data_IF_322991258748
#
_entry.id   IF_322991258748
#
_cell.length_a   1.000
_cell.length_b   1.000
_cell.length_c   1.000
_cell.angle_alpha   90.00
_cell.angle_beta   90.00
_cell.angle_gamma   90.00
#
_symmetry.space_group_name_H-M   'P 1'
#
loop_
_entity.id
_entity.type
_entity.pdbx_description
1 polymer ?
#
# COMPACT_ATOMS: atom_id res chain seq x y z
N UNK A 1 -14.10 3.83 17.01
CA UNK A 1 -13.18 3.69 16.96
C UNK A 1 -12.35 4.56 16.07
N UNK A 2 -11.41 5.29 16.05
CA UNK A 2 -11.10 5.88 14.46
C UNK A 2 -10.57 5.27 13.50
N UNK A 3 -10.79 5.70 12.72
CA UNK A 3 -9.97 5.19 11.11
C UNK A 3 -8.62 4.96 11.56
N UNK A 4 -7.43 5.03 12.33
CA UNK A 4 -6.36 4.92 12.53
C UNK A 4 -6.34 3.57 13.51
N UNK A 5 -7.14 3.44 14.54
CA UNK A 5 -7.59 2.23 15.34
C UNK A 5 -7.48 1.05 14.71
N UNK A 6 -8.82 1.16 13.56
CA UNK A 6 -9.47 0.31 12.59
C UNK A 6 -8.31 0.07 11.59
N UNK A 7 -7.27 1.00 11.09
CA UNK A 7 -6.26 0.19 10.17
C UNK A 7 -5.42 -0.65 11.01
N UNK A 8 -4.91 -0.37 11.88
CA UNK A 8 -4.18 -0.69 13.33
C UNK A 8 -4.56 -2.08 13.87
N UNK A 9 -5.66 -1.90 13.84
CA UNK A 9 -6.16 -3.56 14.15
C UNK A 9 -6.46 -4.49 12.97
N UNK A 10 -6.54 -3.90 11.73
CA UNK A 10 -6.55 -4.61 10.74
C UNK A 10 -5.59 -5.47 10.14
N UNK A 11 -4.59 -4.16 10.26
CA UNK A 11 -2.82 -4.21 9.96
C UNK A 11 -2.16 -5.77 10.97
N UNK A 12 -2.36 -5.74 11.90
CA UNK A 12 -1.27 -6.23 12.85
C UNK A 12 -1.43 -7.84 13.27
N UNK A 13 -2.35 -8.75 12.60
CA UNK A 13 -2.14 -10.03 12.64
C UNK A 13 -0.93 -10.58 11.62
N UNK A 14 -0.81 -9.26 10.59
CA UNK A 14 -0.04 -9.71 8.94
C UNK A 14 1.47 -9.81 9.59
N UNK A 15 1.68 -9.11 10.84
CA UNK A 15 2.95 -9.21 10.96
C UNK A 15 3.59 -10.13 11.44
N UNK A 16 2.68 -11.24 12.19
CA UNK A 16 3.86 -12.84 12.21
C UNK A 16 3.45 -13.46 10.95
N UNK A 17 2.84 -13.02 9.74
CA UNK A 17 3.32 -13.24 8.56
C UNK A 17 3.94 -13.11 7.57
N UNK A 18 4.61 -12.04 8.23
CA UNK A 18 6.21 -11.56 7.34
C UNK A 18 6.08 -10.37 6.79
N UNK A 19 4.62 -9.31 7.33
CA UNK A 19 4.71 -7.96 6.66
C UNK A 19 5.40 -6.92 8.05
N UNK A 20 6.27 -6.16 7.52
CA UNK A 20 6.65 -5.12 7.94
C UNK A 20 6.38 -3.80 8.30
N UNK A 21 5.52 -3.55 7.23
CA UNK A 21 4.90 -1.96 7.01
C UNK A 21 3.41 -2.10 6.23
N UNK A 22 2.42 -1.60 6.73
CA UNK A 22 1.02 -0.67 5.45
C UNK A 22 1.09 0.93 6.12
N UNK A 23 1.16 1.35 4.34
CA UNK A 23 1.05 2.71 4.71
C UNK A 23 -0.37 2.98 3.61
N UNK A 24 -0.52 3.91 3.88
CA UNK A 24 -1.58 4.27 2.49
C UNK A 24 -1.49 5.98 2.93
N UNK A 25 -1.26 6.33 1.43
CA UNK A 25 -0.70 7.78 1.10
C UNK A 25 -1.45 7.98 0.36
N UNK A 26 -1.14 9.46 -0.62
CA UNK A 26 -1.48 9.97 -1.56
C UNK A 26 -0.67 9.74 -2.53
N UNK A 27 -0.69 10.32 -3.59
CA UNK A 27 0.29 10.40 -4.60
C UNK A 27 1.29 10.92 -4.79
N UNK A 28 1.39 12.25 -3.65
CA UNK A 28 2.84 12.93 -3.43
C UNK A 28 3.67 12.03 -2.46
N UNK A 29 3.06 10.78 -1.83
CA UNK A 29 3.82 10.58 -0.85
C UNK A 29 3.09 10.90 0.87
N UNK A 30 2.22 11.89 0.59
CA UNK A 30 1.61 12.53 2.40
C UNK A 30 1.27 11.28 2.83
N UNK A 31 1.12 10.81 3.92
CA UNK A 31 1.19 9.38 4.34
C UNK A 31 -0.24 10.01 5.43
N UNK A 32 -1.21 9.28 5.27
CA UNK A 32 -2.70 9.31 5.72
C UNK A 32 -2.89 8.50 7.11
N UNK A 33 -2.69 7.27 6.29
CA UNK A 33 -2.47 5.68 7.97
C UNK A 33 -1.26 5.18 7.71
N UNK A 34 -0.53 4.36 8.86
CA UNK A 34 0.36 4.32 8.65
C UNK A 34 0.49 3.13 9.77
N UNK A 35 1.05 1.88 9.88
CA UNK A 35 1.55 0.72 10.50
C UNK A 35 2.81 0.33 10.17
N UNK A 36 4.04 0.41 11.18
CA UNK A 36 5.32 0.10 11.04
C UNK A 36 6.03 -0.64 11.86
N UNK A 37 6.59 -1.58 11.41
CA UNK A 37 7.57 -2.49 12.56
C UNK A 37 8.56 -1.67 12.72
N UNK A 38 9.21 -1.83 14.18
CA UNK A 38 10.29 -1.29 14.46
C UNK A 38 11.72 -2.13 13.85
N UNK A 39 11.51 -3.41 12.68
CA UNK A 39 12.44 -3.94 11.99
C UNK A 39 12.00 -3.84 11.18
N UNK A 40 11.20 -3.07 10.34
CA UNK A 40 10.99 -2.34 8.61
C UNK A 40 12.23 -1.61 8.06
N UNK A 41 12.79 -1.89 6.93
CA UNK A 41 13.84 -1.70 6.08
C UNK A 41 13.40 0.08 6.37
N UNK A 42 15.12 0.56 6.43
CA UNK A 42 14.55 2.14 6.28
C UNK A 42 14.05 2.63 4.78
N UNK A 43 13.55 4.00 4.81
CA UNK A 43 12.50 4.57 4.10
C UNK A 43 11.26 3.91 3.31
N UNK A 44 10.43 2.90 4.05
CA UNK A 44 9.41 2.64 3.86
C UNK A 44 8.36 3.69 4.15
N UNK A 45 8.87 4.85 4.67
CA UNK A 45 7.60 6.11 4.71
C UNK A 45 8.59 6.81 3.83
N UNK A 46 9.68 6.94 3.33
CA UNK A 46 10.23 7.93 2.10
C UNK A 46 8.96 8.18 1.07
N UNK A 47 8.32 9.46 0.73
CA UNK A 47 7.71 9.82 -0.55
C UNK A 47 8.28 9.63 -1.49
N UNK A 48 8.95 9.03 -1.66
CA UNK A 48 9.69 8.96 -3.33
C UNK A 48 9.12 7.38 -3.74
N UNK A 49 8.86 6.48 -2.60
CA UNK A 49 8.87 4.87 -2.84
C UNK A 49 6.82 5.28 -3.62
N UNK A 50 5.61 6.29 -3.13
CA UNK A 50 4.66 6.40 -3.61
C UNK A 50 4.63 7.35 -4.92
N UNK A 51 5.42 8.30 -4.75
CA UNK A 51 5.80 9.01 -5.97
C UNK A 51 6.15 8.15 -7.22
N UNK A 52 7.13 7.32 -7.40
CA UNK A 52 7.60 6.23 -8.03
C UNK A 52 6.60 5.47 -8.42
N UNK A 53 5.59 4.90 -7.52
CA UNK A 53 4.76 4.18 -7.87
C UNK A 53 3.91 4.89 -8.78
N UNK A 54 2.93 5.86 -8.18
CA UNK A 54 2.35 7.09 -9.15
C UNK A 54 2.96 7.00 -10.48
N UNK A 55 4.13 7.29 -10.87
CA UNK A 55 4.61 7.43 -12.59
C UNK A 55 4.70 5.80 -13.07
N UNK A 56 5.10 4.85 -12.29
CA UNK A 56 5.20 3.66 -12.83
C UNK A 56 3.84 2.48 -13.22
N UNK A 57 3.00 3.09 -12.25
CA UNK A 57 1.43 2.69 -12.77
C UNK A 57 0.71 3.38 -13.45
N UNK A 58 0.94 4.97 -14.07
CA UNK A 58 0.27 5.41 -15.10
C UNK A 58 0.91 4.51 -16.56
N UNK A 59 2.58 4.45 -16.42
CA UNK A 59 3.32 3.97 -17.66
C UNK A 59 2.79 2.35 -17.79
N UNK A 60 2.31 1.90 -16.66
CA UNK A 60 1.85 0.45 -16.80
C UNK A 60 0.46 0.21 -17.84
N UNK A 61 -0.70 1.20 -17.05
CA UNK A 61 -2.14 1.31 -17.39
C UNK A 61 -2.03 1.76 -19.30
N UNK A 62 -1.14 2.23 -19.73
CA UNK A 62 -0.54 2.47 -21.20
C UNK A 62 -0.14 1.40 -21.64
N UNK A 63 0.20 0.10 -21.28
CA UNK A 63 0.65 -0.78 -22.25
C UNK A 63 -0.52 -1.79 -22.87
N UNK A 64 -1.73 -1.37 -22.90
CA UNK A 64 -2.82 -2.05 -23.84
C UNK A 64 -3.84 -2.82 -22.70
N UNK A 65 -2.93 -2.88 -21.57
CA UNK A 65 -3.69 -3.98 -20.62
C UNK A 65 -4.40 -3.35 -19.55
N UNK A 66 -5.64 -2.64 -20.31
CA UNK A 66 -6.38 -1.79 -19.16
C UNK A 66 -5.36 -1.34 -17.61
N UNK A 67 -6.28 -0.84 -17.02
CA UNK A 67 -5.87 0.35 -15.76
C UNK A 67 -4.86 -0.56 -14.59
N UNK A 68 -3.50 -0.47 -15.00
CA UNK A 68 -2.98 -1.34 -13.92
C UNK A 68 -3.61 -1.42 -12.50
N UNK A 69 -3.43 -2.28 -11.42
CA UNK A 69 -4.36 -2.37 -10.76
C UNK A 69 -3.27 -2.54 -8.95
N UNK A 70 -2.15 -3.30 -9.39
CA UNK A 70 -0.98 -3.57 -8.49
C UNK A 70 0.48 -3.23 -9.03
N UNK A 71 1.40 -2.97 -8.10
CA UNK A 71 2.73 -3.11 -8.81
C UNK A 71 3.60 -3.86 -7.93
N UNK A 72 4.31 -4.87 -7.80
CA UNK A 72 4.62 -6.19 -6.72
C UNK A 72 6.72 -6.10 -7.28
N UNK A 73 7.46 -5.34 -6.37
CA UNK A 73 8.78 -5.30 -6.80
C UNK A 73 9.49 -5.93 -5.03
N UNK A 74 10.18 -7.22 -5.89
CA UNK A 74 11.20 -7.78 -4.56
C UNK A 74 12.54 -7.35 -5.17
N UNK A 75 12.93 -7.01 -4.03
CA UNK A 75 14.27 -6.31 -3.68
C UNK A 75 15.36 -7.11 -2.19
N UNK A 76 16.10 -7.56 -2.61
CA UNK A 76 17.01 -8.17 -1.81
C UNK A 76 15.77 -9.20 -1.05
N UNK A 77 16.11 -9.07 0.54
CA UNK A 77 15.45 -9.25 1.77
C UNK A 77 14.10 -8.90 1.84
N UNK A 78 13.38 -8.14 1.26
CA UNK A 78 11.90 -7.81 1.04
C UNK A 78 11.03 -7.64 -0.20
N UNK A 79 9.84 -7.83 -0.46
CA UNK A 79 9.00 -7.62 -1.18
C UNK A 79 8.27 -6.29 -0.80
N UNK A 80 7.63 -5.44 -1.94
CA UNK A 80 6.79 -4.09 -1.64
C UNK A 80 5.86 -4.07 -2.73
N UNK A 81 4.34 -4.18 -2.37
CA UNK A 81 2.88 -4.51 -2.73
C UNK A 81 2.74 -3.37 -2.59
N UNK A 82 2.55 -2.53 -4.03
CA UNK A 82 1.62 -1.28 -4.37
C UNK A 82 0.73 -1.34 -4.58
N UNK A 83 -0.67 -0.56 -4.37
CA UNK A 83 -2.02 -1.45 -5.03
C UNK A 83 -2.40 0.48 -4.93
N UNK A 84 -2.95 0.04 -6.30
CA UNK A 84 -3.90 1.16 -6.85
C UNK A 84 -5.12 1.29 -5.99
N UNK A 85 -5.48 2.54 -5.27
CA UNK A 85 -7.00 2.93 -4.43
C UNK A 85 -6.72 4.19 -4.87
N UNK A 86 -7.14 4.99 -6.39
CA UNK A 86 -7.07 6.25 -6.61
C UNK A 86 -7.99 7.08 -6.00
N UNK A 87 -7.86 8.56 -5.24
CA UNK A 87 -6.41 8.93 -5.57
C UNK A 87 -5.21 8.66 -4.63
N UNK A 88 -5.83 7.15 -3.99
CA UNK A 88 -4.81 7.10 -2.53
C UNK A 88 -3.69 5.61 -3.01
N UNK A 89 -3.08 5.53 -2.39
CA UNK A 89 -1.84 4.17 -2.36
C UNK A 89 -1.91 3.53 -1.26
N UNK A 90 -2.09 1.96 -1.26
CA UNK A 90 -1.74 1.26 -0.69
C UNK A 90 0.11 1.03 -0.46
N UNK A 91 0.68 1.28 0.26
CA UNK A 91 1.81 -0.06 0.16
C UNK A 91 2.25 -0.85 1.44
N UNK A 92 2.27 -2.24 1.15
CA UNK A 92 2.83 -2.86 1.88
C UNK A 92 4.35 -3.43 1.43
N UNK A 93 4.95 -3.62 2.96
CA UNK A 93 6.17 -3.96 2.91
C UNK A 93 6.50 -5.27 3.74
N UNK A 94 7.14 -6.59 3.14
CA UNK A 94 7.33 -7.72 3.77
C UNK A 94 8.65 -8.27 3.40
N UNK A 95 8.67 -9.03 4.58
CA UNK A 95 10.18 -10.31 3.93
C UNK A 95 9.82 -10.84 2.47
N UNK A 96 10.89 -11.00 1.86
CA UNK A 96 11.01 -11.60 0.16
C UNK A 96 10.20 -12.72 0.11
N UNK A 97 10.40 -13.70 1.00
CA UNK A 97 9.80 -15.00 1.16
C UNK A 97 8.45 -15.53 1.83
N UNK A 98 7.93 -13.96 1.99
CA UNK A 98 6.59 -14.16 2.43
C UNK A 98 5.53 -14.10 1.62
N UNK A 99 4.26 -15.20 1.86
CA UNK A 99 3.54 -15.23 0.76
C UNK A 99 3.16 -13.78 0.54
N UNK A 100 3.25 -13.55 -1.12
CA UNK A 100 2.48 -12.46 -2.02
C UNK A 100 1.21 -12.30 -1.86
N UNK A 101 0.67 -13.63 -2.46
CA UNK A 101 -1.14 -13.71 -2.25
C UNK A 101 -1.91 -13.20 -1.82
N UNK A 102 -1.07 -13.90 0.11
CA UNK A 102 -1.85 -13.10 1.01
C UNK A 102 -1.67 -11.86 1.04
N UNK A 103 -1.01 -10.73 0.46
CA UNK A 103 -0.55 -10.00 0.86
C UNK A 103 -1.61 -8.83 -0.06
N UNK A 104 -1.74 -10.23 -1.49
CA UNK A 104 -2.53 -9.22 -2.47
C UNK A 104 -4.49 -9.37 -1.92
N UNK A 105 -4.39 -10.27 -1.23
CA UNK A 105 -6.17 -10.83 -0.88
C UNK A 105 -6.34 -9.63 0.24
N UNK A 106 -5.29 -9.42 0.99
CA UNK A 106 -5.44 -8.51 2.08
C UNK A 106 -5.39 -7.32 1.68
N UNK A 107 -4.85 -6.89 0.56
CA UNK A 107 -4.50 -5.05 -0.08
C UNK A 107 -5.88 -5.07 -0.41
N UNK A 108 -7.01 -6.30 -1.15
CA UNK A 108 -8.15 -6.35 -1.32
C UNK A 108 -9.05 -5.85 -0.12
N UNK A 109 -8.76 -6.41 1.05
CA UNK A 109 -9.51 -6.08 2.08
C UNK A 109 -9.37 -4.37 2.96
N UNK A 110 -7.98 -4.02 2.83
CA UNK A 110 -7.74 -2.84 3.18
C UNK A 110 -8.24 -1.36 2.12
N UNK A 111 -8.25 -1.98 0.78
CA UNK A 111 -8.99 -1.31 0.03
C UNK A 111 -10.44 -1.12 0.35
N UNK A 112 -11.29 -1.91 0.71
CA UNK A 112 -12.53 -1.87 1.41
C UNK A 112 -12.76 -0.84 2.13
N UNK A 113 -11.60 -1.22 2.95
CA UNK A 113 -11.39 -0.01 4.55
C UNK A 113 -11.20 1.00 4.20
N UNK A 114 -10.49 1.55 3.29
CA UNK A 114 -10.14 3.15 2.99
C UNK A 114 -10.82 3.58 1.81
N UNK A 115 -12.21 3.08 1.53
CA UNK A 115 -13.09 3.66 0.34
C UNK A 115 -13.89 4.62 0.46
N UNK A 116 -14.35 4.83 1.65
CA UNK A 116 -15.33 5.91 2.42
C UNK A 116 -14.04 6.76 2.40
N UNK A 117 -12.57 6.90 2.50
CA UNK A 117 -11.77 8.25 2.01
C UNK A 117 -11.56 8.25 0.98
N UNK A 118 -11.58 7.50 -0.31
CA UNK A 118 -11.27 7.56 -1.26
C UNK A 118 -12.62 8.28 -1.73
N UNK A 119 -13.80 8.01 -1.57
CA UNK A 119 -15.09 8.74 -1.84
C UNK A 119 -15.06 10.17 -1.29
N UNK A 120 -14.67 10.53 0.36
CA UNK A 120 -14.19 12.17 0.11
C UNK A 120 -13.46 12.57 -0.38
N UNK A 121 -12.53 12.00 -0.84
CA UNK A 121 -11.29 12.99 -1.86
C UNK A 121 -11.61 12.89 -3.12
N UNK A 122 -12.85 12.42 -3.84
CA UNK A 122 -13.59 12.50 -4.74
C UNK A 122 -14.28 13.45 -5.47
N UNK A 123 -15.25 13.38 -3.81
CA UNK A 123 -16.41 14.64 -3.63
C UNK A 123 -15.99 15.99 -4.06
N UNK A 124 -14.83 16.03 -3.38
CA UNK A 124 -14.11 17.61 -3.46
C UNK A 124 -13.83 18.26 -5.00
N UNK A 125 -14.11 17.57 -5.91
CA UNK A 125 -14.19 17.65 -7.42
C UNK A 125 -15.07 17.85 -8.18
#
# INVERSE_FOLDING_TARGET
MSAKESFQQLVQPYFEKGLKSALLTDREGVVILEYVSPEAPAGVTDPSLSTAFSIANNQASKMGLKRNKSIIGIYGLHQVIQIDCYPLIISLVADATANTGLFLDFGDELQKMVEPMVAALQDKH
#
